data_IF_056185547197
#
_entry.id   IF_056185547197
#
_cell.length_a   1.000
_cell.length_b   1.000
_cell.length_c   1.000
_cell.angle_alpha   90.00
_cell.angle_beta   90.00
_cell.angle_gamma   90.00
#
_symmetry.space_group_name_H-M   'P 1'
#
loop_
_entity.id
_entity.type
_entity.pdbx_description
1 polymer ?
#
# COMPACT_ATOMS: atom_id res chain seq x y z
N UNK A 1 6.14 48.15 -65.93
CA UNK A 1 6.36 47.57 -64.66
C UNK A 1 5.24 48.10 -63.51
N UNK A 2 4.85 46.89 -63.07
CA UNK A 2 3.69 47.17 -62.32
C UNK A 2 3.68 45.23 -61.37
N UNK A 3 3.72 45.73 -59.93
CA UNK A 3 3.61 44.71 -58.60
C UNK A 3 2.50 44.69 -58.57
N UNK A 4 2.30 43.59 -58.10
CA UNK A 4 1.80 42.40 -56.99
C UNK A 4 1.15 41.36 -57.28
N UNK A 5 1.51 40.19 -56.72
CA UNK A 5 1.36 39.23 -56.51
C UNK A 5 1.84 38.57 -55.27
N UNK A 6 1.43 37.62 -54.26
CA UNK A 6 1.82 37.14 -52.58
C UNK A 6 0.94 37.59 -51.91
N UNK A 7 -0.19 37.37 -51.37
CA UNK A 7 -0.62 37.12 -50.00
C UNK A 7 0.09 36.26 -48.86
N UNK A 8 1.16 36.87 -48.13
CA UNK A 8 1.85 35.76 -47.06
C UNK A 8 1.20 36.21 -45.92
N UNK A 9 0.92 35.20 -45.06
CA UNK A 9 1.14 34.57 -43.60
C UNK A 9 0.23 36.01 -42.77
N UNK A 10 -0.43 35.18 -41.51
CA UNK A 10 0.38 34.42 -40.58
C UNK A 10 -0.88 33.74 -39.94
N UNK A 11 -0.26 32.31 -40.00
CA UNK A 11 -1.15 31.86 -38.75
C UNK A 11 -0.84 31.99 -37.62
N UNK A 12 -1.84 32.07 -36.64
CA UNK A 12 -1.63 32.53 -35.35
C UNK A 12 -2.11 30.72 -34.29
N UNK A 13 -0.68 30.41 -33.56
CA UNK A 13 -0.86 29.48 -32.90
C UNK A 13 -2.06 28.74 -32.02
N UNK A 14 -2.02 27.59 -32.05
CA UNK A 14 -2.60 26.66 -31.27
C UNK A 14 -1.85 26.72 -29.80
N UNK A 15 -2.03 27.04 -28.82
CA UNK A 15 -1.93 26.75 -27.77
C UNK A 15 -2.27 25.89 -26.93
N UNK A 16 -1.88 24.33 -27.24
CA UNK A 16 -2.10 23.51 -26.47
C UNK A 16 -1.72 23.82 -24.90
N UNK A 17 -2.77 23.97 -24.06
CA UNK A 17 -2.52 24.04 -22.66
C UNK A 17 -2.46 22.28 -22.01
N UNK A 18 -1.04 21.82 -22.24
CA UNK A 18 -0.36 20.83 -21.54
C UNK A 18 -0.94 20.87 -19.62
N UNK A 19 -2.36 20.55 -19.36
CA UNK A 19 -2.24 20.07 -17.96
C UNK A 19 -1.99 19.00 -17.80
N UNK A 20 -1.05 19.42 -16.98
CA UNK A 20 -0.56 17.97 -16.34
C UNK A 20 -1.39 17.63 -15.28
N UNK A 21 -2.20 16.31 -16.07
CA UNK A 21 -3.20 15.77 -15.50
C UNK A 21 -2.56 14.99 -14.08
N UNK A 22 -2.14 15.50 -12.95
CA UNK A 22 -2.27 14.49 -11.64
C UNK A 22 -3.78 13.95 -11.85
N UNK A 23 -4.23 13.10 -12.68
CA UNK A 23 -5.58 12.28 -12.30
C UNK A 23 -5.62 11.95 -10.82
N UNK A 24 -6.67 12.95 -10.15
CA UNK A 24 -6.46 12.33 -8.99
C UNK A 24 -7.15 10.99 -8.67
N UNK A 25 -6.48 10.20 -8.46
CA UNK A 25 -6.46 8.58 -8.31
C UNK A 25 -7.78 8.20 -7.34
N UNK A 26 -8.86 7.47 -8.13
CA UNK A 26 -9.88 7.54 -7.51
C UNK A 26 -9.81 6.46 -6.59
N UNK A 27 -10.95 6.44 -5.24
CA UNK A 27 -10.03 5.82 -3.62
C UNK A 27 -10.44 4.34 -4.64
N UNK A 28 -11.55 3.81 -5.38
CA UNK A 28 -11.15 2.66 -5.67
C UNK A 28 -9.83 1.94 -6.29
N UNK A 29 -9.49 3.17 -7.30
CA UNK A 29 -8.16 2.69 -7.59
C UNK A 29 -7.01 2.31 -6.96
N UNK A 30 -7.19 2.97 -5.57
CA UNK A 30 -5.77 3.10 -4.41
C UNK A 30 -6.33 1.76 -3.92
N UNK A 31 -7.46 1.47 -3.58
CA UNK A 31 -7.70 -0.06 -3.02
C UNK A 31 -6.98 -1.21 -4.02
N UNK A 32 -7.86 -1.08 -5.20
CA UNK A 32 -7.36 -2.30 -6.14
C UNK A 32 -5.82 -2.07 -6.22
N UNK A 33 -4.98 -0.99 -6.46
CA UNK A 33 -3.64 -1.11 -6.62
C UNK A 33 -2.89 -1.74 -5.33
N UNK A 34 -3.35 -1.60 -4.07
CA UNK A 34 -2.57 -2.10 -2.71
C UNK A 34 -3.01 -3.57 -2.99
N UNK A 35 -3.84 -4.03 -3.36
CA UNK A 35 -4.38 -5.25 -3.60
C UNK A 35 -3.49 -6.27 -4.56
N UNK A 36 -3.17 -5.20 -5.90
CA UNK A 36 -2.12 -5.90 -6.39
C UNK A 36 -0.95 -5.59 -6.41
N UNK A 37 -0.62 -4.84 -5.33
CA UNK A 37 0.84 -4.74 -4.98
C UNK A 37 0.98 -5.86 -3.80
N UNK A 38 0.10 -5.99 -3.38
CA UNK A 38 0.12 -7.95 -2.12
C UNK A 38 0.19 -9.07 -3.17
N UNK A 39 -0.29 -8.77 -4.10
CA UNK A 39 -0.15 -9.93 -5.56
C UNK A 39 1.43 -10.28 -5.42
N UNK A 40 2.13 -9.21 -5.77
CA UNK A 40 2.93 -9.75 -6.07
C UNK A 40 3.96 -9.47 -4.95
N UNK A 41 3.59 -9.18 -3.87
CA UNK A 41 4.98 -9.44 -2.24
C UNK A 41 4.46 -11.05 -1.68
N UNK A 42 3.13 -11.09 -1.11
CA UNK A 42 2.82 -11.97 -0.26
C UNK A 42 2.85 -13.24 -0.83
N UNK A 43 3.08 -14.32 -0.21
CA UNK A 43 2.86 -15.46 -0.72
C UNK A 43 2.00 -16.25 -0.33
N UNK A 44 1.29 -15.65 1.07
CA UNK A 44 -0.11 -16.47 1.42
C UNK A 44 -1.52 -15.39 0.57
N UNK A 45 -1.05 -14.61 -0.40
CA UNK A 45 -2.56 -13.53 -1.06
C UNK A 45 -3.59 -14.63 -1.85
N UNK A 46 -4.39 -14.39 -1.33
CA UNK A 46 -5.21 -14.37 -2.45
C UNK A 46 -6.29 -13.11 -2.79
N UNK A 47 -7.07 -12.50 -3.76
CA UNK A 47 -7.95 -11.63 -3.46
C UNK A 47 -8.90 -11.35 -2.49
N UNK A 48 -9.58 -12.79 -1.92
CA UNK A 48 -10.75 -13.18 -1.45
C UNK A 48 -9.99 -12.81 0.30
N UNK A 49 -9.08 -13.26 0.31
CA UNK A 49 -8.19 -12.80 1.53
C UNK A 49 -7.94 -11.79 1.76
N UNK A 50 -7.24 -10.99 0.57
CA UNK A 50 -6.44 -9.40 0.92
C UNK A 50 -7.65 -8.17 1.10
N UNK A 51 -8.57 -8.55 0.09
CA UNK A 51 -9.76 -6.96 -0.40
C UNK A 51 -10.25 -6.71 0.65
N UNK A 52 -11.05 -7.85 1.82
CA UNK A 52 -12.09 -7.28 2.96
C UNK A 52 -11.04 -6.31 3.35
N UNK A 53 -9.77 -6.70 3.93
CA UNK A 53 -8.77 -6.13 5.17
C UNK A 53 -8.43 -5.01 4.80
N UNK A 54 -8.07 -4.52 3.08
CA UNK A 54 -7.57 -3.43 2.55
C UNK A 54 -8.68 -2.65 2.57
N UNK A 55 -9.65 -2.94 1.94
CA UNK A 55 -11.23 -1.55 2.27
C UNK A 55 -11.98 -1.13 3.39
N UNK A 56 -11.12 -1.98 5.00
CA UNK A 56 -11.12 -1.51 6.20
C UNK A 56 -10.45 -0.21 6.45
N UNK A 57 -9.02 0.04 5.55
CA UNK A 57 -8.03 0.56 5.56
C UNK A 57 -8.56 2.20 4.85
N UNK A 58 -8.17 3.17 6.01
CA UNK A 58 -8.87 4.67 5.00
C UNK A 58 -8.38 4.97 4.05
N UNK A 59 -8.32 5.46 2.35
CA UNK A 59 -7.88 5.42 1.34
C UNK A 59 -6.73 6.40 1.35
N UNK A 60 -6.72 7.54 2.46
CA UNK A 60 -5.48 8.59 2.98
C UNK A 60 -4.11 7.26 3.19
N UNK A 61 -4.53 6.81 4.02
CA UNK A 61 -3.42 5.97 4.96
C UNK A 61 -2.48 4.79 3.80
N UNK A 62 -4.41 4.42 3.00
CA UNK A 62 -3.53 3.17 1.80
C UNK A 62 -2.54 4.46 0.51
N UNK A 63 -3.02 5.53 0.36
CA UNK A 63 -1.95 6.18 -0.05
C UNK A 63 -0.67 6.25 0.34
N UNK A 64 -0.54 6.71 1.66
CA UNK A 64 1.12 6.30 2.41
C UNK A 64 1.41 5.31 1.92
N UNK A 65 0.76 4.32 2.43
CA UNK A 65 0.93 2.89 2.03
C UNK A 65 1.82 2.73 0.77
N UNK A 66 1.14 3.17 -0.32
CA UNK A 66 1.76 3.12 -1.73
C UNK A 66 2.80 4.05 -2.00
N UNK A 67 2.70 4.86 -1.47
CA UNK A 67 3.94 6.06 -1.45
C UNK A 67 5.19 5.52 -0.90
N UNK A 68 5.61 5.13 0.49
CA UNK A 68 6.20 4.33 1.31
C UNK A 68 6.93 2.81 0.97
N UNK A 69 5.58 2.49 -0.49
CA UNK A 69 6.44 1.37 -0.57
C UNK A 69 6.11 -0.06 0.74
N UNK A 70 5.22 0.34 1.73
CA UNK A 70 4.51 -0.78 2.33
C UNK A 70 3.36 -1.57 2.07
N UNK A 71 3.19 -2.89 2.28
CA UNK A 71 2.25 -3.77 1.73
C UNK A 71 1.71 -4.40 3.00
N UNK A 72 0.28 -4.64 2.53
CA UNK A 72 -0.42 -5.96 3.09
C UNK A 72 -0.44 -7.28 3.09
N UNK A 73 -0.27 -7.74 3.65
CA UNK A 73 -0.12 -9.59 3.83
C UNK A 73 -0.53 -9.97 4.65
N UNK A 74 -2.10 -11.11 4.26
CA UNK A 74 -2.48 -12.06 4.83
C UNK A 74 -1.76 -13.07 4.95
N UNK A 75 -1.30 -13.72 6.47
CA UNK A 75 -0.62 -14.82 6.88
C UNK A 75 -1.42 -15.74 8.04
N UNK A 76 -1.73 -17.08 7.20
CA UNK A 76 -2.45 -17.89 8.15
C UNK A 76 -1.37 -18.87 8.94
N UNK A 77 -0.40 -18.44 8.80
CA UNK A 77 0.34 -18.98 9.83
C UNK A 77 0.75 -18.40 11.25
N UNK A 78 0.11 -16.85 11.59
CA UNK A 78 0.30 -16.57 12.58
C UNK A 78 -1.20 -16.74 13.47
N UNK A 79 -0.51 -16.92 14.86
CA UNK A 79 -1.31 -17.71 16.01
C UNK A 79 -2.56 -17.03 16.47
N UNK A 80 -3.84 -17.61 16.84
CA UNK A 80 -4.81 -16.94 17.43
C UNK A 80 -4.48 -16.05 18.68
N UNK A 81 -3.82 -16.01 19.42
CA UNK A 81 -3.08 -15.10 20.43
C UNK A 81 -2.21 -13.88 19.83
N UNK A 82 -1.92 -14.16 18.56
CA UNK A 82 -0.75 -13.13 17.95
C UNK A 82 -1.66 -12.96 16.27
N UNK A 83 -2.02 -12.69 16.23
CA UNK A 83 -3.08 -12.59 14.86
C UNK A 83 -2.52 -11.27 13.71
N UNK A 84 -2.23 -10.33 14.28
CA UNK A 84 -1.62 -9.36 13.62
C UNK A 84 -0.48 -9.11 13.73
N UNK A 85 0.49 -8.39 13.28
CA UNK A 85 1.81 -8.21 12.93
C UNK A 85 2.49 -7.11 11.71
N UNK A 86 3.47 -6.58 12.17
CA UNK A 86 4.22 -5.40 11.54
C UNK A 86 5.93 -6.26 11.07
N UNK A 87 6.07 -6.29 9.91
CA UNK A 87 7.54 -6.54 9.91
C UNK A 87 8.34 -5.80 9.41
N UNK A 88 8.35 -4.80 10.50
CA UNK A 88 9.43 -3.31 10.19
C UNK A 88 10.61 -3.50 8.97
N UNK A 89 11.46 -4.42 9.22
CA UNK A 89 12.11 -4.19 8.07
C UNK A 89 12.14 -4.67 6.85
N UNK A 90 10.83 -5.45 6.66
CA UNK A 90 10.10 -5.40 5.26
C UNK A 90 9.40 -4.62 4.79
N UNK A 91 8.45 -3.96 5.58
CA UNK A 91 7.72 -2.72 5.27
C UNK A 91 5.97 -3.16 5.31
N UNK A 92 5.84 -4.76 6.10
CA UNK A 92 5.19 -5.58 5.65
C UNK A 92 3.87 -5.32 7.06
N UNK A 93 2.86 -4.98 6.78
CA UNK A 93 1.75 -5.32 7.33
C UNK A 93 1.00 -7.04 7.28
N UNK A 94 0.93 -7.07 8.23
CA UNK A 94 -0.19 -8.78 8.18
C UNK A 94 -1.10 -9.00 9.36
N UNK A 95 -1.66 -9.94 9.14
CA UNK A 95 -3.08 -10.56 9.48
C UNK A 95 -3.58 -11.83 9.11
N UNK A 96 -3.92 -12.49 10.33
CA UNK A 96 -4.55 -13.93 9.81
C UNK A 96 -5.70 -13.67 9.25
N UNK A 97 -6.34 -13.90 8.15
CA UNK A 97 -7.75 -13.91 7.57
C UNK A 97 -8.87 -14.83 8.47
N UNK A 98 -8.14 -15.66 8.99
CA UNK A 98 -9.01 -17.02 9.60
C UNK A 98 -9.32 -16.43 11.46
N UNK A 99 -8.54 -15.63 11.75
CA UNK A 99 -9.05 -15.02 12.60
C UNK A 99 -9.81 -13.67 12.87
N UNK A 100 -11.43 -13.62 13.68
CA UNK A 100 -12.08 -12.77 13.48
C UNK A 100 -11.23 -11.63 14.23
N UNK A 101 -11.51 -10.08 13.65
CA UNK A 101 -11.24 -8.63 14.47
C UNK A 101 -9.58 -8.47 13.43
N UNK A 102 -8.78 -9.93 13.09
CA UNK A 102 -7.47 -9.70 12.81
C UNK A 102 -7.11 -8.43 11.75
N UNK A 103 -8.25 -8.51 11.07
CA UNK A 103 -8.45 -7.29 9.90
C UNK A 103 -8.59 -6.19 10.42
N UNK A 104 -9.24 -5.83 11.46
CA UNK A 104 -9.90 -4.62 12.09
C UNK A 104 -8.49 -4.05 12.52
N UNK A 105 -7.56 -4.96 13.29
CA UNK A 105 -6.82 -4.46 14.14
C UNK A 105 -5.60 -4.18 13.17
N UNK A 106 -5.20 -4.88 12.06
CA UNK A 106 -4.51 -4.33 11.01
C UNK A 106 -4.51 -3.01 10.84
N UNK A 107 -5.95 -3.02 10.10
CA UNK A 107 -6.75 -1.29 9.89
C UNK A 107 -6.32 0.06 10.03
N UNK A 108 -6.68 -0.67 11.84
CA UNK A 108 -6.31 0.38 13.14
C UNK A 108 -5.04 0.37 13.29
N UNK A 109 -4.04 -0.44 13.12
CA UNK A 109 -2.68 0.06 13.52
C UNK A 109 -1.86 0.75 11.97
N UNK A 110 -2.35 0.28 10.75
CA UNK A 110 -2.26 1.41 9.77
C UNK A 110 -2.93 2.77 10.08
N UNK A 111 -3.75 3.01 9.94
CA UNK A 111 -4.45 4.31 10.01
C UNK A 111 -3.74 4.61 11.28
N UNK A 112 -3.62 4.48 12.46
CA UNK A 112 -2.08 5.17 13.57
C UNK A 112 -1.04 5.25 12.90
N UNK A 113 -0.56 4.81 12.55
CA UNK A 113 0.80 4.48 12.13
C UNK A 113 1.12 5.45 10.63
N UNK A 114 0.60 5.99 9.60
CA UNK A 114 -0.02 6.85 8.75
C UNK A 114 0.00 7.77 8.98
N UNK A 115 -0.55 8.19 10.10
CA UNK A 115 -0.80 9.90 10.46
C UNK A 115 0.32 10.69 11.52
N UNK A 116 1.51 9.69 11.59
CA UNK A 116 2.31 10.52 12.29
C UNK A 116 3.72 9.74 11.53
N UNK A 117 3.72 8.83 10.51
CA UNK A 117 4.68 8.14 9.46
C UNK A 117 5.72 7.44 9.97
N UNK A 118 5.19 7.00 11.68
CA UNK A 118 6.12 5.99 12.33
C UNK A 118 5.99 4.55 11.82
N UNK A 119 7.37 4.21 11.19
CA UNK A 119 7.40 3.02 10.49
C UNK A 119 8.44 2.51 11.12
N UNK A 120 8.31 2.06 12.30
CA UNK A 120 9.91 1.10 13.08
C UNK A 120 10.41 0.03 12.36
N UNK A 121 11.81 -0.14 12.61
CA UNK A 121 12.32 -1.30 11.49
C UNK A 121 12.14 -2.56 12.58
N UNK A 122 11.58 -2.39 13.88
CA UNK A 122 11.26 -4.02 14.55
C UNK A 122 10.40 -4.44 13.88
N UNK A 123 9.79 -5.90 14.37
CA UNK A 123 8.52 -6.07 14.66
C UNK A 123 7.69 -6.17 15.58
N UNK A 124 6.39 -6.11 14.91
CA UNK A 124 5.56 -5.27 15.97
C UNK A 124 4.46 -6.31 15.91
N UNK A 125 3.77 -6.99 17.10
CA UNK A 125 2.84 -8.14 16.90
C UNK A 125 1.50 -7.59 18.19
N UNK A 126 0.18 -7.66 17.84
CA UNK A 126 -0.51 -7.50 18.40
C UNK A 126 -1.52 -8.82 18.54
N UNK A 127 -2.52 -8.62 19.36
CA UNK A 127 -3.32 -9.51 19.54
C UNK A 127 -5.00 -9.41 19.12
N UNK A 128 -5.86 -9.91 19.10
CA UNK A 128 -7.06 -10.23 18.52
C UNK A 128 -7.68 -8.74 18.97
N UNK A 129 -7.48 -7.97 20.06
CA UNK A 129 -8.19 -6.62 20.42
C UNK A 129 -6.95 -5.34 20.12
N UNK A 130 -6.30 -5.30 19.14
CA UNK A 130 -5.21 -4.47 18.82
C UNK A 130 -4.19 -4.41 20.41
N UNK A 131 -3.91 -4.84 21.53
CA UNK A 131 -3.00 -4.47 22.32
C UNK A 131 -1.58 -5.23 21.82
N UNK A 132 -1.01 -4.33 22.14
CA UNK A 132 0.92 -4.77 22.04
C UNK A 132 1.38 -5.92 22.38
N UNK A 133 2.26 -7.49 22.01
CA UNK A 133 2.70 -8.27 22.64
C UNK A 133 3.84 -8.06 22.97
N UNK A 134 4.38 -8.21 24.11
CA UNK A 134 5.64 -8.49 24.15
C UNK A 134 6.58 -9.68 24.09
N UNK A 135 7.63 -9.90 23.71
CA UNK A 135 8.84 -11.68 24.12
C UNK A 135 7.36 -12.25 23.32
N UNK A 136 6.43 -12.10 22.05
CA UNK A 136 5.92 -13.30 21.32
C UNK A 136 6.62 -13.59 20.24
N UNK A 137 7.11 -14.45 19.76
CA UNK A 137 7.53 -15.17 18.36
C UNK A 137 6.48 -15.42 16.87
N UNK A 138 6.63 -14.69 16.01
CA UNK A 138 5.74 -15.16 15.09
C UNK A 138 6.50 -15.73 14.09
N UNK A 139 5.67 -16.32 12.59
CA UNK A 139 6.45 -16.57 11.93
C UNK A 139 7.58 -15.69 10.66
N UNK A 140 8.32 -15.99 10.31
CA UNK A 140 9.42 -15.03 9.96
C UNK A 140 8.63 -14.92 8.47
N UNK A 141 8.58 -13.33 7.78
CA UNK A 141 7.86 -13.31 6.38
C UNK A 141 9.01 -13.65 5.28
N UNK A 142 8.41 -13.98 4.67
CA UNK A 142 9.62 -14.62 3.58
C UNK A 142 8.33 -14.23 2.18
N UNK A 143 9.64 -13.08 1.53
CA UNK A 143 8.52 -12.28 0.57
C UNK A 143 8.73 -12.97 -0.86
N UNK A 144 7.73 -13.10 -1.60
CA UNK A 144 7.86 -14.08 -3.07
C UNK A 144 9.21 -13.88 -3.89
N UNK A 145 9.66 -15.01 -4.51
CA UNK A 145 11.01 -14.29 -5.24
C UNK A 145 10.80 -13.31 -6.05
N UNK A 146 11.36 -12.16 -5.97
CA UNK A 146 11.88 -10.80 -6.73
C UNK A 146 10.75 -9.98 -6.08
N UNK A 147 10.14 -10.10 -5.15
CA UNK A 147 9.45 -9.01 -4.64
C UNK A 147 10.27 -7.83 -4.28
N UNK A 148 9.92 -6.39 -4.26
CA UNK A 148 10.21 -5.30 -3.67
C UNK A 148 9.36 -4.87 -2.25
N UNK A 149 10.31 -5.42 -1.60
CA UNK A 149 10.08 -4.87 0.23
C UNK A 149 11.21 -4.18 0.06
N UNK A 150 10.96 -3.11 1.52
CA UNK A 150 11.92 -2.53 2.44
C UNK A 150 13.13 -3.81 3.09
N UNK A 151 14.32 -3.41 2.44
CA UNK A 151 15.78 -3.97 2.98
C UNK A 151 15.89 -3.26 4.05
N UNK A 152 16.43 -3.77 5.05
CA UNK A 152 17.44 -3.03 5.91
C UNK A 152 18.65 -3.40 5.04
N UNK A 153 19.20 -1.72 4.26
CA UNK A 153 21.17 -2.09 4.35
C UNK A 153 21.71 -1.86 5.32
N UNK A 154 22.30 -2.98 5.39
CA UNK A 154 23.47 -3.06 6.65
C UNK A 154 24.51 -2.29 6.11
#
# INVERSE_FOLDING_TARGET
MTRRNTFAWTGAAFALCAASTVLAQSDRQVAETTVSRSANVCPGHSKDRTTPTVNLVPVGALRVLLDKGLVMCPDRRLDADAPAAWYGQYGVFTWNPEVDGAGKVIAAQIDKMTRDESFPTETLVWDAKGEALKNRTVPAFEPKPGAAVRVKVY
#
